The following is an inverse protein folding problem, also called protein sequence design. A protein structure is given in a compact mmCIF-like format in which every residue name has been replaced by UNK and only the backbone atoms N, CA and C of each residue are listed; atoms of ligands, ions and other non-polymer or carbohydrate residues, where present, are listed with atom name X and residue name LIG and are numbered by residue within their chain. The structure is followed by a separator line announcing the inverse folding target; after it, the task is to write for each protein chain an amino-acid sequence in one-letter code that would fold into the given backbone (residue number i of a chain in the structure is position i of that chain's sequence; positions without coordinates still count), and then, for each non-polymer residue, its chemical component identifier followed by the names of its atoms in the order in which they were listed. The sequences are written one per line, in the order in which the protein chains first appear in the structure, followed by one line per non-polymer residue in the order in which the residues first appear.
data_IF_649264155236
#
_entry.id   IF_649264155236
#
_cell.length_a   1.000
_cell.length_b   1.000
_cell.length_c   1.000
_cell.angle_alpha   90.00
_cell.angle_beta   90.00
_cell.angle_gamma   90.00
#
_symmetry.space_group_name_H-M   'P 1'
#
loop_
_entity.id
_entity.type
_entity.pdbx_description
1 polymer ?
#
# COMPACT_ATOMS: atom_id res chain seq x y z
N UNK A 1 -18.66 17.33 -28.21
CA UNK A 1 -18.77 15.31 -28.64
C UNK A 1 -17.87 15.15 -28.58
N UNK A 2 -17.21 13.70 -27.45
CA UNK A 2 -16.19 13.03 -27.05
C UNK A 2 -15.53 12.33 -27.90
N UNK A 3 -14.72 12.69 -27.67
CA UNK A 3 -13.52 11.90 -29.53
C UNK A 3 -13.29 10.42 -28.78
N UNK A 4 -12.87 9.92 -27.43
CA UNK A 4 -13.40 8.52 -26.83
C UNK A 4 -14.24 8.78 -25.66
N UNK A 5 -14.21 7.29 -25.75
CA UNK A 5 -15.21 6.85 -25.20
C UNK A 5 -14.79 5.45 -24.46
N UNK A 6 -15.31 5.34 -22.82
CA UNK A 6 -14.55 4.51 -21.95
C UNK A 6 -16.14 4.33 -21.01
N UNK A 7 -16.54 2.67 -20.87
CA UNK A 7 -16.94 2.48 -20.06
C UNK A 7 -16.50 1.36 -19.12
N UNK A 8 -16.98 1.87 -17.67
CA UNK A 8 -17.07 0.63 -16.70
C UNK A 8 -17.54 -0.31 -16.54
N UNK A 9 -16.90 -1.56 -15.91
CA UNK A 9 -17.69 -2.61 -15.34
C UNK A 9 -18.38 -2.03 -14.44
N UNK A 10 -19.23 -2.94 -14.09
CA UNK A 10 -21.04 -2.84 -13.02
C UNK A 10 -19.75 -2.94 -11.58
N UNK A 11 -20.67 -2.28 -10.82
CA UNK A 11 -20.21 -2.62 -9.47
C UNK A 11 -21.26 -3.50 -8.66
N UNK A 12 -20.52 -4.97 -7.95
CA UNK A 12 -21.44 -5.78 -7.76
C UNK A 12 -21.39 -5.54 -6.00
N UNK A 13 -22.34 -6.14 -5.05
CA UNK A 13 -22.15 -6.47 -4.06
C UNK A 13 -21.23 -7.87 -3.43
N UNK A 14 -19.74 -7.24 -2.87
CA UNK A 14 -19.15 -8.51 -2.63
C UNK A 14 -20.66 -9.60 -1.19
N UNK A 15 -20.02 -11.14 -1.69
CA UNK A 15 -21.59 -11.66 -0.43
C UNK A 15 -22.67 -11.91 -1.38
N UNK A 16 -22.73 -11.26 -2.31
CA UNK A 16 -23.73 -11.49 -3.55
C UNK A 16 -23.83 -12.58 -3.66
N UNK A 17 -23.59 -14.27 -3.45
CA UNK A 17 -23.61 -15.55 -3.66
C UNK A 17 -23.97 -15.68 -5.11
N UNK A 18 -23.28 -14.97 -5.84
CA UNK A 18 -23.29 -15.30 -7.69
C UNK A 18 -21.86 -16.55 -7.51
N UNK A 19 -22.14 -17.70 -7.90
CA UNK A 19 -21.16 -18.86 -8.10
C UNK A 19 -19.96 -18.67 -9.05
N UNK A 20 -19.14 -17.78 -8.76
CA UNK A 20 -18.46 -17.58 -9.75
C UNK A 20 -17.64 -19.06 -10.44
N UNK A 21 -17.87 -18.33 -11.37
CA UNK A 21 -17.34 -20.34 -12.36
C UNK A 21 -18.17 -21.08 -13.06
N UNK A 22 -19.22 -20.73 -14.12
CA UNK A 22 -20.29 -21.65 -14.84
C UNK A 22 -21.03 -20.96 -15.52
N UNK A 23 -21.07 -20.50 -16.32
CA UNK A 23 -22.12 -20.09 -17.11
C UNK A 23 -23.47 -21.71 -17.05
N UNK A 24 -24.28 -21.03 -16.17
CA UNK A 24 -25.30 -22.66 -16.71
C UNK A 24 -25.45 -22.80 -18.24
N UNK A 25 -25.12 -24.11 -18.57
CA UNK A 25 -25.35 -24.52 -19.91
C UNK A 25 -26.43 -24.60 -20.57
N UNK A 26 -27.74 -24.14 -19.60
CA UNK A 26 -29.18 -24.34 -19.49
C UNK A 26 -30.01 -22.95 -19.73
N UNK A 27 -29.29 -21.74 -19.94
CA UNK A 27 -29.89 -20.37 -20.31
C UNK A 27 -30.82 -20.18 -18.88
N UNK A 28 -30.89 -20.85 -18.09
CA UNK A 28 -32.05 -19.97 -17.12
C UNK A 28 -31.48 -19.32 -16.05
N UNK A 29 -30.89 -18.45 -16.15
CA UNK A 29 -30.46 -16.96 -15.33
C UNK A 29 -31.16 -16.17 -15.62
N UNK A 30 -32.10 -15.51 -14.88
CA UNK A 30 -33.28 -14.39 -15.25
C UNK A 30 -32.28 -13.17 -15.01
N UNK A 31 -33.21 -12.19 -15.77
CA UNK A 31 -32.57 -10.84 -15.61
C UNK A 31 -32.48 -10.00 -14.38
N UNK A 32 -33.72 -11.03 -13.08
CA UNK A 32 -33.32 -10.41 -12.00
C UNK A 32 -32.16 -10.98 -11.00
N UNK A 33 -31.41 -12.10 -11.70
CA UNK A 33 -30.32 -12.22 -10.81
C UNK A 33 -29.04 -11.60 -10.55
N UNK A 34 -28.78 -11.02 -11.75
CA UNK A 34 -28.14 -9.75 -12.45
C UNK A 34 -28.82 -8.52 -11.62
N UNK A 35 -29.74 -8.06 -11.52
CA UNK A 35 -30.39 -6.90 -10.56
C UNK A 35 -29.98 -7.00 -9.41
N UNK A 36 -30.35 -8.46 -8.85
CA UNK A 36 -30.08 -8.63 -7.04
C UNK A 36 -28.56 -8.03 -6.89
N UNK A 37 -27.30 -8.14 -7.70
CA UNK A 37 -26.10 -7.98 -7.12
C UNK A 37 -25.79 -6.80 -7.59
N UNK A 38 -26.46 -5.84 -7.85
CA UNK A 38 -26.49 -4.42 -8.46
C UNK A 38 -26.06 -3.55 -7.23
N UNK A 39 -24.90 -3.23 -6.99
CA UNK A 39 -25.42 -1.34 -5.97
C UNK A 39 -26.11 -0.30 -6.39
N UNK A 40 -27.16 -0.02 -5.94
CA UNK A 40 -27.72 0.93 -6.42
C UNK A 40 -28.09 1.71 -5.13
N UNK A 41 -28.85 2.45 -5.25
CA UNK A 41 -29.47 3.62 -4.15
C UNK A 41 -30.40 3.02 -3.80
N UNK A 42 -31.40 2.11 -4.58
CA UNK A 42 -32.72 1.56 -3.91
C UNK A 42 -32.53 0.08 -3.19
N UNK A 43 -30.84 -0.22 -3.14
CA UNK A 43 -30.69 -1.57 -2.72
C UNK A 43 -30.10 -1.38 -1.28
N UNK A 44 -29.80 0.08 -1.09
CA UNK A 44 -29.00 0.54 0.27
C UNK A 44 -27.37 0.84 0.69
N UNK A 45 -27.25 1.17 -1.15
CA UNK A 45 -25.83 1.42 -1.14
C UNK A 45 -25.27 2.68 -0.31
N UNK A 46 -24.33 2.68 0.68
CA UNK A 46 -23.84 3.15 1.59
C UNK A 46 -23.07 4.80 0.53
N UNK A 47 -23.69 5.80 1.07
CA UNK A 47 -22.62 7.03 0.08
C UNK A 47 -21.58 7.06 0.21
N UNK A 48 -20.74 7.09 -0.69
CA UNK A 48 -19.66 7.15 -1.10
C UNK A 48 -18.75 7.73 0.28
N UNK A 49 -18.88 9.40 0.27
CA UNK A 49 -18.68 10.00 1.76
C UNK A 49 -18.43 9.07 3.06
N UNK A 50 -19.31 8.63 3.29
CA UNK A 50 -19.91 7.70 4.35
C UNK A 50 -18.51 6.77 4.24
N UNK A 51 -18.13 5.76 3.40
CA UNK A 51 -17.40 4.73 3.02
C UNK A 51 -15.43 5.67 3.17
N UNK A 52 -15.28 6.64 2.85
CA UNK A 52 -14.46 7.63 3.13
C UNK A 52 -14.11 7.97 4.60
N UNK A 53 -15.30 8.05 5.66
CA UNK A 53 -14.95 8.21 7.24
C UNK A 53 -14.59 7.04 7.49
N UNK A 54 -14.46 5.86 6.89
CA UNK A 54 -14.08 4.29 8.11
C UNK A 54 -12.87 3.86 6.94
N UNK A 55 -12.78 4.06 5.70
CA UNK A 55 -11.81 3.68 4.83
C UNK A 55 -10.89 4.95 4.23
N UNK A 56 -9.61 4.29 4.19
CA UNK A 56 -8.62 5.25 3.71
C UNK A 56 -9.02 5.35 2.26
N UNK A 57 -8.85 6.73 1.37
CA UNK A 57 -9.08 6.86 0.18
C UNK A 57 -7.51 5.96 -0.66
N UNK A 58 -7.09 6.07 -0.41
CA UNK A 58 -5.75 4.49 -1.21
C UNK A 58 -5.99 3.39 -0.97
N UNK A 59 -6.96 3.19 0.04
CA UNK A 59 -7.25 1.88 0.24
C UNK A 59 -8.52 1.44 -0.92
N UNK A 60 -9.34 2.44 -1.08
CA UNK A 60 -10.73 2.07 -2.36
C UNK A 60 -9.61 2.24 -3.36
N UNK A 61 -9.47 3.25 -3.25
CA UNK A 61 -8.15 3.21 -4.81
C UNK A 61 -7.12 2.17 -5.42
N UNK A 62 -7.06 1.50 -4.45
CA UNK A 62 -5.82 0.33 -4.78
C UNK A 62 -6.87 -0.61 -5.31
N UNK A 63 -8.17 -1.12 -4.24
CA UNK A 63 -9.08 -2.09 -4.63
C UNK A 63 -9.82 -1.70 -6.39
N UNK A 64 -10.15 -0.27 -6.96
CA UNK A 64 -10.57 -0.30 -7.81
C UNK A 64 -9.62 -0.18 -9.37
N UNK A 65 -7.77 -0.20 -8.65
CA UNK A 65 -7.31 -0.49 -9.49
C UNK A 65 -6.65 -1.69 -9.77
N UNK A 66 -7.11 -2.24 -8.79
CA UNK A 66 -6.83 -4.26 -8.58
C UNK A 66 -7.29 -4.71 -9.61
N UNK A 67 -8.31 -4.36 -10.41
CA UNK A 67 -9.66 -4.96 -11.28
C UNK A 67 -9.44 -3.80 -12.71
N UNK A 68 -9.33 -4.82 -13.54
CA UNK A 68 -9.71 -4.05 -14.97
C UNK A 68 -10.67 -3.63 -15.09
N UNK A 69 -10.79 -1.96 -15.55
CA UNK A 69 -11.92 -1.40 -15.54
C UNK A 69 -13.49 -1.83 -15.91
N UNK A 70 -13.34 -2.72 -17.20
CA UNK A 70 -14.26 -2.94 -18.03
C UNK A 70 -14.90 -4.68 -17.25
N UNK A 71 -14.19 -5.00 -16.50
CA UNK A 71 -14.71 -5.90 -15.40
C UNK A 71 -15.59 -5.56 -14.19
N UNK A 72 -16.45 -6.74 -14.29
CA UNK A 72 -17.21 -6.24 -12.84
C UNK A 72 -16.28 -6.50 -11.41
N UNK A 73 -16.64 -5.02 -11.04
CA UNK A 73 -15.88 -4.88 -9.13
C UNK A 73 -16.70 -5.43 -8.29
N UNK A 74 -16.67 -6.54 -7.50
CA UNK A 74 -17.04 -6.94 -5.96
C UNK A 74 -16.06 -5.99 -5.22
N UNK A 75 -17.38 -5.03 -4.93
CA UNK A 75 -17.28 -3.86 -3.72
C UNK A 75 -17.64 -4.60 -2.40
N UNK A 76 -16.90 -4.21 -1.44
CA UNK A 76 -17.75 -4.71 0.43
C UNK A 76 -16.72 -4.81 1.22
N UNK A 77 -16.85 -4.95 2.61
CA UNK A 77 -15.76 -4.89 3.34
C UNK A 77 -15.27 -5.82 3.28
N UNK A 78 -15.02 -6.83 2.83
CA UNK A 78 -14.18 -7.85 3.00
C UNK A 78 -12.76 -7.71 1.58
N UNK A 79 -13.28 -7.20 0.18
CA UNK A 79 -12.54 -6.86 -0.68
C UNK A 79 -11.62 -5.24 -0.13
N UNK A 80 -11.96 -4.53 0.49
CA UNK A 80 -11.50 -3.25 1.27
C UNK A 80 -10.63 -3.81 1.85
N UNK A 81 -10.71 -4.56 3.06
CA UNK A 81 -9.87 -5.58 4.20
C UNK A 81 -9.06 -6.07 3.37
N UNK A 82 -8.89 -6.85 2.29
CA UNK A 82 -7.92 -7.17 1.29
C UNK A 82 -7.13 -6.34 0.77
N UNK A 83 -7.74 -4.98 0.35
CA UNK A 83 -7.05 -4.15 -0.03
C UNK A 83 -5.95 -3.21 0.88
N UNK A 84 -6.67 -2.95 2.09
CA UNK A 84 -6.21 -2.24 2.87
C UNK A 84 -4.74 -2.86 3.48
N UNK A 85 -4.82 -5.02 3.59
CA UNK A 85 -3.97 -5.41 4.52
C UNK A 85 -2.53 -5.25 3.27
N UNK A 86 -2.94 -5.74 1.51
CA UNK A 86 -2.03 -5.01 0.58
C UNK A 86 -1.66 -3.54 0.80
N UNK A 87 -2.28 -2.68 1.00
CA UNK A 87 -1.54 -1.21 0.87
C UNK A 87 -0.29 -1.34 2.04
N UNK A 88 -0.59 -2.58 3.38
CA UNK A 88 0.43 -2.22 4.23
C UNK A 88 2.04 -2.85 3.89
N UNK A 89 1.95 -3.89 2.70
CA UNK A 89 3.16 -3.87 2.39
C UNK A 89 3.93 -2.65 1.29
N UNK A 90 3.36 -1.63 1.05
CA UNK A 90 3.90 -0.14 0.35
C UNK A 90 4.41 0.27 1.30
N UNK A 91 3.04 0.75 2.60
CA UNK A 91 3.68 1.44 3.91
C UNK A 91 4.73 0.76 4.91
N UNK A 92 5.19 -0.78 5.33
CA UNK A 92 6.25 -1.36 5.42
C UNK A 92 7.54 -0.94 4.88
N UNK A 93 7.37 -1.08 3.34
CA UNK A 93 8.81 -0.73 2.79
C UNK A 93 9.29 0.76 2.49
N UNK A 94 7.73 1.76 2.70
CA UNK A 94 8.21 3.13 2.67
C UNK A 94 9.02 3.45 4.07
N UNK A 95 8.39 2.86 5.31
CA UNK A 95 9.20 3.28 6.51
C UNK A 95 10.55 2.27 6.72
N UNK A 96 10.97 1.43 5.95
CA UNK A 96 11.54 0.44 5.66
C UNK A 96 13.09 1.81 5.19
N UNK A 97 12.61 2.13 3.69
CA UNK A 97 13.54 2.98 3.19
C UNK A 97 13.96 4.61 4.29
N UNK A 98 12.55 4.84 4.63
CA UNK A 98 12.53 5.99 5.49
C UNK A 98 14.14 5.51 6.78
N UNK A 99 13.78 4.69 7.33
CA UNK A 99 14.92 4.23 9.02
C UNK A 99 16.51 3.58 7.66
N UNK A 100 16.50 3.80 6.63
CA UNK A 100 17.48 3.06 6.16
C UNK A 100 18.23 4.36 5.30
N UNK A 101 17.46 5.64 4.79
CA UNK A 101 18.39 6.33 4.44
C UNK A 101 17.90 8.18 5.06
N UNK A 102 16.97 7.71 5.95
CA UNK A 102 16.77 9.06 6.94
C UNK A 102 15.58 10.25 6.31
N UNK A 103 15.16 9.82 4.57
CA UNK A 103 14.18 10.77 3.99
C UNK A 103 13.38 10.18 3.89
N UNK A 104 11.87 10.43 3.89
CA UNK A 104 10.78 9.82 3.78
C UNK A 104 10.37 9.63 2.23
N UNK A 105 9.57 8.64 1.96
CA UNK A 105 9.32 8.02 0.33
C UNK A 105 8.50 9.63 -0.20
N UNK A 106 7.63 10.43 0.58
CA UNK A 106 6.93 11.28 0.18
C UNK A 106 7.71 12.76 -0.07
N UNK A 107 8.65 12.73 0.64
CA UNK A 107 9.66 13.61 -0.14
C UNK A 107 10.49 13.39 -1.05
N UNK A 108 10.13 12.79 -1.73
CA UNK A 108 10.81 12.31 -3.33
C UNK A 108 10.42 12.79 -4.07
N UNK A 109 11.53 14.00 -4.60
CA UNK A 109 10.36 14.83 -5.93
C UNK A 109 9.98 13.50 -7.33
N UNK A 110 9.25 13.83 -7.46
CA UNK A 110 8.61 13.09 -9.09
C UNK A 110 9.65 14.00 -9.82
N UNK A 111 10.61 13.17 -10.44
CA UNK A 111 11.08 13.77 -12.01
C UNK A 111 10.30 14.22 -12.56
N UNK A 112 10.17 15.33 -13.40
CA UNK A 112 9.22 15.83 -14.37
C UNK A 112 8.75 15.04 -15.45
N UNK A 113 7.28 15.12 -15.50
CA UNK A 113 7.35 13.45 -16.39
C UNK A 113 7.63 14.47 -17.43
N UNK A 114 8.18 15.59 -17.89
CA UNK A 114 8.16 16.53 -19.58
C UNK A 114 9.57 16.28 -19.99
N UNK A 115 9.91 15.59 -18.43
CA UNK A 115 12.32 15.48 -19.44
C UNK A 115 12.20 13.92 -19.91
N UNK A 116 11.21 13.84 -21.15
CA UNK A 116 11.33 12.63 -21.73
C UNK A 116 12.88 11.61 -21.43
N UNK A 117 13.06 10.29 -21.55
CA UNK A 117 14.53 9.93 -21.54
C UNK A 117 15.29 9.65 -20.22
N UNK A 118 15.43 11.30 -19.20
CA UNK A 118 16.12 11.28 -18.64
C UNK A 118 16.30 11.00 -17.60
N UNK A 119 15.49 10.07 -16.72
CA UNK A 119 15.26 10.04 -15.46
C UNK A 119 14.53 8.67 -14.92
N UNK A 120 15.56 7.23 -15.55
CA UNK A 120 16.19 6.29 -14.53
C UNK A 120 17.24 6.48 -14.14
N UNK A 121 17.40 6.54 -12.67
CA UNK A 121 18.89 6.47 -12.25
C UNK A 121 19.81 5.34 -13.18
N UNK A 122 20.97 5.67 -13.71
CA UNK A 122 21.84 4.71 -14.08
C UNK A 122 22.13 3.74 -13.12
N UNK A 123 20.68 2.74 -13.05
CA UNK A 123 21.32 1.76 -12.57
C UNK A 123 22.81 0.30 -12.96
N UNK A 124 22.96 -0.38 -13.08
CA UNK A 124 24.73 -0.93 -12.96
C UNK A 124 23.85 -2.46 -13.43
N UNK A 125 24.36 -3.80 -14.57
CA UNK A 125 24.06 -4.51 -14.02
C UNK A 125 23.18 -5.25 -14.10
N UNK A 126 22.72 -6.55 -13.80
CA UNK A 126 21.48 -6.77 -13.34
C UNK A 126 20.80 -6.11 -13.00
N UNK A 127 20.86 -5.28 -12.39
CA UNK A 127 19.85 -4.51 -11.48
C UNK A 127 18.93 -3.59 -12.71
N UNK A 128 19.72 -3.05 -13.65
CA UNK A 128 19.43 -2.35 -14.73
C UNK A 128 18.65 -3.07 -15.52
N UNK A 129 19.01 -4.18 -15.63
CA UNK A 129 17.79 -5.22 -16.89
C UNK A 129 17.06 -5.77 -15.73
N UNK A 130 16.62 -5.58 -14.65
CA UNK A 130 15.51 -6.32 -13.72
C UNK A 130 14.47 -4.92 -13.63
N UNK A 131 14.90 -3.72 -13.61
CA UNK A 131 14.71 -2.42 -13.19
C UNK A 131 13.72 -2.49 -14.63
N UNK A 132 14.28 -2.02 -16.01
CA UNK A 132 13.92 -1.63 -16.84
C UNK A 132 12.73 -2.47 -17.44
N UNK A 133 12.86 -4.02 -16.90
CA UNK A 133 11.87 -4.78 -17.21
C UNK A 133 10.57 -4.46 -16.42
N UNK A 134 10.77 -4.02 -15.51
CA UNK A 134 9.38 -3.89 -14.63
C UNK A 134 8.33 -2.42 -15.40
N UNK A 135 9.60 -1.53 -15.68
CA UNK A 135 8.94 -0.43 -15.90
C UNK A 135 8.45 0.00 -17.16
N UNK A 136 9.02 -1.25 -18.16
CA UNK A 136 8.47 -1.42 -19.41
C UNK A 136 6.98 -2.74 -19.20
N UNK A 137 7.47 -3.50 -18.48
CA UNK A 137 6.13 -4.25 -18.13
C UNK A 137 4.33 -3.65 -17.24
N UNK A 138 5.30 -2.46 -16.83
CA UNK A 138 4.05 -1.60 -16.05
C UNK A 138 3.35 -0.66 -17.51
N UNK A 139 4.63 -0.01 -17.89
CA UNK A 139 3.82 0.66 -19.16
C UNK A 139 3.28 0.23 -19.96
N UNK A 140 3.48 -1.68 -20.59
CA UNK A 140 3.15 -2.22 -21.70
C UNK A 140 1.54 -2.16 -21.12
N UNK A 141 1.55 -2.63 -19.59
CA UNK A 141 0.28 -2.99 -19.44
C UNK A 141 -0.62 -1.81 -19.26
N UNK A 142 -0.05 -0.32 -18.99
CA UNK A 142 -0.84 0.84 -18.85
C UNK A 142 -1.23 1.29 -20.51
N UNK A 143 -0.79 1.17 -21.82
CA UNK A 143 -0.76 1.26 -23.03
C UNK A 143 -1.36 -0.14 -23.49
N UNK A 144 -1.75 -1.31 -22.53
CA UNK A 144 -2.95 -2.21 -23.10
C UNK A 144 -4.26 -1.84 -22.44
N UNK A 145 -4.91 -1.08 -22.70
CA UNK A 145 -6.34 -0.59 -22.86
C UNK A 145 -6.75 -0.11 -20.91
N UNK A 146 -5.42 0.49 -20.54
CA UNK A 146 -5.17 0.64 -18.92
C UNK A 146 -5.45 -0.63 -18.12
N UNK A 147 -4.76 -1.77 -18.23
CA UNK A 147 -4.25 -2.61 -17.55
C UNK A 147 -4.11 -2.53 -16.07
N UNK A 148 -4.50 -1.52 -15.32
CA UNK A 148 -4.30 -1.42 -13.89
C UNK A 148 -3.73 -2.76 -12.85
N UNK A 149 -4.88 -3.75 -13.55
CA UNK A 149 -4.31 -5.05 -12.28
C UNK A 149 -2.95 -5.40 -12.51
N UNK A 150 -2.61 -5.60 -14.01
CA UNK A 150 -1.42 -5.64 -14.18
C UNK A 150 -0.25 -4.39 -13.54
N UNK A 151 -0.60 -3.40 -13.91
CA UNK A 151 0.59 -2.47 -13.40
C UNK A 151 0.59 -2.44 -11.85
N UNK A 152 -0.89 -2.84 -10.98
CA UNK A 152 -0.82 -3.05 -9.88
C UNK A 152 0.12 -4.28 -8.95
N UNK A 153 -0.16 -5.62 -10.01
CA UNK A 153 0.26 -6.95 -9.70
C UNK A 153 2.25 -6.33 -9.95
N UNK A 154 2.93 -5.57 -11.00
CA UNK A 154 4.03 -5.08 -11.34
C UNK A 154 4.62 -4.35 -10.14
N UNK A 155 3.91 -3.32 -9.24
CA UNK A 155 4.60 -2.77 -8.48
C UNK A 155 4.53 -3.34 -6.75
N UNK A 156 4.03 -4.70 -6.98
CA UNK A 156 4.11 -6.02 -5.95
C UNK A 156 5.36 -6.45 -6.07
N UNK A 157 5.95 -6.82 -7.57
CA UNK A 157 6.66 -7.44 -7.48
C UNK A 157 8.42 -6.45 -7.75
N UNK A 158 8.14 -5.07 -7.66
CA UNK A 158 8.91 -4.42 -7.33
C UNK A 158 9.10 -4.01 -6.03
N UNK A 159 7.67 -4.36 -4.85
CA UNK A 159 8.01 -4.40 -3.57
C UNK A 159 9.23 -5.21 -3.05
N UNK A 160 8.47 -6.54 -4.14
CA UNK A 160 9.60 -7.66 -3.61
C UNK A 160 10.97 -8.04 -3.93
N UNK A 161 11.31 -6.93 -5.47
CA UNK A 161 12.83 -6.84 -5.10
C UNK A 161 13.13 -5.91 -5.04
N UNK A 162 12.86 -4.68 -4.41
CA UNK A 162 13.64 -4.24 -3.23
C UNK A 162 13.79 -4.51 -2.42
N UNK A 163 12.73 -5.29 -1.16
CA UNK A 163 13.16 -5.58 -0.30
C UNK A 163 13.98 -6.70 -0.17
N UNK A 164 14.30 -7.70 -1.47
CA UNK A 164 15.47 -8.59 -1.58
C UNK A 164 16.56 -7.87 -1.37
N UNK A 165 16.88 -7.05 -2.66
CA UNK A 165 17.93 -5.94 -2.85
C UNK A 165 18.44 -5.35 -1.04
N UNK A 166 17.21 -5.06 -0.06
CA UNK A 166 17.98 -4.60 0.93
C UNK A 166 18.16 -5.66 1.83
N UNK A 167 18.02 -6.98 1.60
CA UNK A 167 18.32 -8.15 2.78
C UNK A 167 19.62 -8.87 1.99
N UNK A 168 20.05 -8.71 0.74
CA UNK A 168 21.19 -9.58 -0.05
C UNK A 168 22.24 -8.33 0.26
N UNK A 169 22.27 -7.31 0.36
CA UNK A 169 23.35 -6.24 0.85
C UNK A 169 23.48 -6.35 2.27
N UNK A 170 22.21 -6.57 3.16
CA UNK A 170 22.42 -6.63 4.64
C UNK A 170 22.45 -4.94 4.88
N UNK A 171 21.52 -4.38 4.28
CA UNK A 171 21.60 -2.80 4.29
C UNK A 171 21.20 -2.38 5.64
N UNK A 172 20.64 -3.07 6.79
CA UNK A 172 20.17 -2.80 7.88
C UNK A 172 21.68 -2.98 8.92
N UNK A 173 22.46 -3.44 8.36
CA UNK A 173 23.70 -3.46 9.24
C UNK A 173 24.51 -3.02 8.86
N UNK A 174 24.80 -3.07 7.48
CA UNK A 174 26.19 -2.27 6.59
C UNK A 174 25.36 -1.19 5.06
N UNK A 175 25.52 -0.25 5.77
CA UNK A 175 24.79 0.98 5.21
C UNK A 175 26.76 1.76 4.25
N UNK A 176 25.94 1.11 2.78
CA UNK A 176 26.88 1.79 1.81
C UNK A 176 26.36 2.77 1.35
N UNK A 177 27.33 4.11 0.61
CA UNK A 177 26.53 5.24 0.17
C UNK A 177 26.27 4.98 -0.94
N UNK A 178 26.49 3.61 -1.94
CA UNK A 178 26.34 3.35 -3.02
C UNK A 178 25.39 2.39 -3.02
N UNK A 179 24.45 1.82 -2.04
CA UNK A 179 23.78 0.97 -2.26
C UNK A 179 22.57 1.64 -1.71
N UNK A 180 22.82 2.90 -0.75
CA UNK A 180 21.95 3.91 -0.26
C UNK A 180 21.16 4.54 -1.39
N UNK A 181 22.35 5.18 -2.44
CA UNK A 181 21.98 5.73 -3.70
C UNK A 181 21.12 4.91 -4.57
N UNK A 182 21.20 3.06 -5.08
CA UNK A 182 21.16 2.19 -5.53
C UNK A 182 19.63 2.20 -4.70
N UNK A 183 19.00 2.08 -3.69
CA UNK A 183 18.05 2.27 -2.87
C UNK A 183 17.21 3.30 -3.43
N UNK A 184 17.72 4.67 -2.89
CA UNK A 184 16.96 5.74 -3.38
C UNK A 184 16.44 5.50 -4.60
N UNK A 185 17.00 5.25 -5.85
CA UNK A 185 17.28 5.38 -7.34
C UNK A 185 15.71 4.19 -7.75
N UNK A 186 15.39 2.94 -6.66
CA UNK A 186 14.43 1.95 -6.19
C UNK A 186 13.38 3.07 -5.95
N UNK A 187 13.51 3.57 -5.12
CA UNK A 187 12.43 4.16 -4.17
C UNK A 187 11.54 5.17 -5.27
N UNK A 188 12.43 5.83 -6.20
CA UNK A 188 12.01 6.90 -6.88
C UNK A 188 11.23 6.36 -8.43
N UNK A 189 11.61 5.39 -8.60
CA UNK A 189 11.38 4.51 -9.24
C UNK A 189 9.67 4.16 -8.80
N UNK A 190 9.87 3.53 -7.81
CA UNK A 190 8.36 3.25 -6.97
C UNK A 190 7.72 4.34 -6.57
N UNK A 191 7.99 5.70 -6.78
CA UNK A 191 7.39 6.67 -6.93
C UNK A 191 6.73 7.54 -8.02
N UNK A 192 7.44 7.07 -9.35
CA UNK A 192 7.29 7.75 -10.38
C UNK A 192 6.01 6.57 -10.86
N UNK A 193 6.21 4.77 -10.90
CA UNK A 193 4.89 4.16 -11.00
C UNK A 193 3.46 4.55 -10.27
N UNK A 194 3.88 4.58 -8.64
CA UNK A 194 2.54 4.50 -7.94
C UNK A 194 1.83 6.17 -8.01
N UNK A 195 3.00 6.81 -9.03
CA UNK A 195 2.52 8.55 -9.45
C UNK A 195 1.85 8.70 -10.04
N UNK A 196 1.99 7.79 -11.16
CA UNK A 196 0.65 7.42 -12.53
C UNK A 196 -0.12 6.65 -12.61
N UNK A 197 -0.33 5.90 -11.30
CA UNK A 197 -1.84 5.29 -10.71
C UNK A 197 -2.49 6.46 -9.79
N UNK A 198 -1.88 7.47 -9.12
CA UNK A 198 -2.46 8.26 -8.08
C UNK A 198 -2.54 7.79 -6.96
N UNK A 199 -1.72 6.88 -6.73
CA UNK A 199 -1.32 6.23 -5.48
C UNK A 199 -0.28 6.80 -4.50
N UNK A 200 -0.58 7.05 -3.30
CA UNK A 200 0.29 7.79 -2.40
C UNK A 200 0.89 9.01 -3.06
N UNK A 201 0.61 9.97 -3.15
CA UNK A 201 0.50 11.21 -3.54
C UNK A 201 1.31 11.87 -1.94
N UNK A 202 0.25 11.92 -1.74
CA UNK A 202 1.08 12.70 0.09
C UNK A 202 0.67 11.80 0.92
N UNK A 203 1.52 12.17 1.83
CA UNK A 203 1.74 11.02 3.25
C UNK A 203 0.30 10.90 4.00
N UNK A 204 -0.07 9.76 4.09
CA UNK A 204 -1.11 9.51 5.01
C UNK A 204 -1.87 11.45 5.63
N UNK A 205 -2.85 11.23 5.70
CA UNK A 205 -3.78 12.50 6.37
C UNK A 205 -3.29 11.73 7.85
N UNK A 206 -2.27 12.28 8.58
CA UNK A 206 -2.19 11.64 10.11
C UNK A 206 -3.62 12.23 11.16
N UNK A 207 -4.48 11.09 10.92
CA UNK A 207 -5.64 11.31 12.07
C UNK A 207 -4.80 11.62 13.97
N UNK A 208 -4.57 12.52 13.52
CA UNK A 208 -3.72 13.52 14.47
C UNK A 208 -4.33 14.59 14.62
N UNK A 209 -5.80 14.49 15.19
CA UNK A 209 -5.72 15.64 15.41
C UNK A 209 -4.79 16.82 15.93
N UNK A 210 -3.90 17.54 15.94
CA UNK A 210 -2.88 18.41 15.87
C UNK A 210 -1.83 18.15 17.15
N UNK A 211 -2.42 18.31 18.37
CA UNK A 211 -1.58 18.43 19.46
C UNK A 211 -0.97 16.97 19.88
N UNK A 212 -2.05 16.10 19.77
CA UNK A 212 -2.23 15.14 19.94
C UNK A 212 -1.61 13.90 19.89
N UNK A 213 -1.38 14.18 18.26
CA UNK A 213 -0.41 13.14 18.06
C UNK A 213 1.04 13.15 18.84
N UNK A 214 1.60 13.87 18.19
CA UNK A 214 2.74 14.48 19.03
C UNK A 214 3.00 14.30 21.07
N UNK A 215 1.72 14.58 21.41
CA UNK A 215 1.89 13.98 23.02
C UNK A 215 1.82 12.59 23.17
N UNK A 216 1.15 11.93 22.25
CA UNK A 216 1.15 10.67 21.86
C UNK A 216 2.34 9.88 21.81
N UNK A 217 3.38 10.40 20.60
CA UNK A 217 4.79 10.49 19.99
C UNK A 217 5.39 9.76 21.43
N UNK A 218 5.35 11.27 21.78
CA UNK A 218 5.90 11.62 23.04
C UNK A 218 5.83 10.48 24.38
N UNK A 219 4.19 10.39 24.57
CA UNK A 219 3.88 8.97 25.51
C UNK A 219 4.74 7.58 25.49
N UNK A 220 4.68 7.61 24.06
CA UNK A 220 5.06 6.08 23.50
C UNK A 220 6.66 5.94 23.71
N UNK A 221 7.27 6.76 23.77
CA UNK A 221 9.00 7.15 23.90
C UNK A 221 9.23 6.87 25.27
N UNK A 222 8.16 7.65 25.89
CA UNK A 222 8.26 7.72 27.89
C UNK A 222 8.34 5.53 28.17
N UNK A 223 7.05 5.53 27.55
CA UNK A 223 6.86 4.38 27.78
C UNK A 223 7.86 3.15 27.32
N UNK A 224 7.92 3.46 25.91
CA UNK A 224 9.46 2.43 25.76
C UNK A 224 10.85 2.71 26.17
N UNK A 225 11.07 4.14 26.84
CA UNK A 225 12.72 4.11 27.50
C UNK A 225 11.73 3.14 29.34
N UNK A 226 10.71 3.46 29.62
CA UNK A 226 10.38 2.75 30.80
C UNK A 226 10.30 1.70 30.65
N UNK A 227 10.07 0.87 30.49
CA UNK A 227 10.01 -0.85 29.70
C UNK A 227 11.34 -0.93 29.40
N UNK A 228 12.25 -0.32 28.71
CA UNK A 228 13.77 -0.66 28.29
C UNK A 228 14.48 -0.54 29.23
N UNK A 229 14.23 0.35 30.89
CA UNK A 229 14.51 0.20 32.16
C UNK A 229 14.67 -0.81 32.90
N UNK A 230 13.13 -1.07 33.17
CA UNK A 230 12.86 -2.33 33.85
C UNK A 230 13.52 -3.28 33.00
N UNK A 231 13.88 -3.68 31.76
CA UNK A 231 14.77 -5.19 31.04
C UNK A 231 16.15 -4.61 31.84
N UNK A 232 16.45 -3.56 31.39
CA UNK A 232 17.93 -3.70 32.11
C UNK A 232 18.38 -3.47 33.76
N UNK A 233 16.98 -3.40 34.54
CA UNK A 233 16.86 -3.80 36.02
C UNK A 233 16.81 -5.07 36.18
N UNK A 234 16.46 -6.13 34.81
CA UNK A 234 15.70 -7.32 35.04
C UNK A 234 14.59 -7.80 36.02
N UNK A 235 14.14 -6.38 35.72
CA UNK A 235 12.11 -6.23 36.45
C UNK A 235 11.37 -6.95 35.43
N UNK A 236 11.60 -7.71 34.82
CA UNK A 236 10.44 -8.53 33.88
C UNK A 236 8.66 -8.44 34.09
N UNK A 237 8.48 -8.47 35.16
CA UNK A 237 7.19 -8.09 35.48
C UNK A 237 6.68 -7.28 35.26
N UNK A 238 7.53 -6.02 35.52
CA UNK A 238 6.72 -4.27 34.82
C UNK A 238 6.90 -4.73 33.21
N UNK A 239 7.98 -4.96 32.99
CA UNK A 239 8.40 -4.83 31.33
C UNK A 239 7.13 -5.61 30.58
N UNK A 240 6.84 -6.75 31.18
CA UNK A 240 5.79 -7.17 30.41
C UNK A 240 4.31 -7.24 31.01
N UNK A 241 4.13 -6.18 31.77
CA UNK A 241 2.82 -5.48 32.17
C UNK A 241 2.65 -4.07 31.23
N UNK A 242 3.90 -3.47 30.84
CA UNK A 242 3.72 -2.32 30.39
C UNK A 242 3.61 -2.52 28.65
N UNK A 243 4.22 -4.16 28.20
CA UNK A 243 3.56 -5.11 26.96
C UNK A 243 2.26 -5.11 26.79
N UNK A 244 1.80 -6.20 27.81
CA UNK A 244 0.16 -6.49 27.52
C UNK A 244 -0.58 -5.30 28.12
N UNK A 245 -0.27 -4.41 28.45
CA UNK A 245 -1.15 -2.95 28.90
C UNK A 245 -0.70 -2.13 27.53
N UNK A 246 -0.46 -2.32 26.87
CA UNK A 246 -0.18 -1.82 25.40
C UNK A 246 -0.95 -2.80 24.08
N UNK A 247 -0.92 -3.43 24.56
CA UNK A 247 -1.63 -4.85 23.40
C UNK A 247 -2.76 -4.87 23.88
N UNK A 248 -3.41 -4.49 25.16
CA UNK A 248 -4.92 -4.21 25.29
C UNK A 248 -5.52 -2.83 24.75
N UNK A 249 -4.49 -1.87 24.30
CA UNK A 249 -4.68 -0.44 24.39
C UNK A 249 -4.70 -0.81 22.47
N UNK A 250 -4.65 -1.68 22.00
CA UNK A 250 -4.24 -1.88 20.36
C UNK A 250 -3.10 -1.59 19.72
N UNK A 251 -2.15 -1.30 20.84
CA UNK A 251 -1.08 -0.68 20.44
C UNK A 251 0.08 -1.73 20.31
N UNK A 252 0.51 -2.20 19.17
CA UNK A 252 1.87 -3.15 19.61
C UNK A 252 3.27 -2.83 19.60
N UNK A 253 4.23 -3.48 19.82
CA UNK A 253 5.50 -2.97 20.02
C UNK A 253 6.55 -4.17 19.19
N UNK A 254 7.36 -3.93 18.42
CA UNK A 254 8.17 -3.85 17.66
C UNK A 254 9.64 -4.18 18.36
N UNK A 255 10.20 -5.18 18.51
CA UNK A 255 11.79 -5.22 19.48
C UNK A 255 12.82 -5.38 18.37
N UNK A 256 13.54 -4.43 18.53
CA UNK A 256 14.70 -4.45 17.35
C UNK A 256 15.99 -4.65 17.48
N UNK A 257 16.72 -5.23 16.54
CA UNK A 257 18.24 -4.32 17.33
C UNK A 257 18.74 -3.00 17.49
N UNK A 258 18.29 -2.06 16.96
CA UNK A 258 18.13 -0.64 17.04
C UNK A 258 17.27 -0.09 18.05
N UNK A 259 16.00 -0.50 18.47
CA UNK A 259 15.36 -0.31 19.46
C UNK A 259 13.92 -0.78 19.47
N UNK A 260 12.92 -0.19 19.70
CA UNK A 260 11.77 -0.69 19.61
C UNK A 260 10.79 0.36 18.92
N UNK A 261 9.91 -0.44 17.72
CA UNK A 261 8.78 0.72 17.41
C UNK A 261 7.65 0.37 17.92
N UNK A 262 6.64 0.89 17.40
CA UNK A 262 5.32 0.79 18.08
C UNK A 262 4.37 1.44 16.70
N UNK A 263 3.38 0.78 16.73
CA UNK A 263 1.78 0.83 15.62
C UNK A 263 0.41 0.27 16.42
N UNK A 264 -0.09 1.32 15.72
CA UNK A 264 -2.11 1.09 16.46
C UNK A 264 -2.18 0.28 15.72
N UNK A 265 -3.13 -0.91 15.84
CA UNK A 265 -3.69 -2.06 15.23
C UNK A 265 -4.89 -1.39 14.51
#
# INVERSE_FOLDING_TARGET
MATYWMHNGLMQAAGAAGKVGGRPRDGSGTPDDLAATKISKSTGAEPFKELLTRHRPEVIKLLLLSTHYRSPIHFGEEPLGESARALEAFERLFSRYERLCGNSYYTLTDRNRHDGDKAIPEFHGDTKEHVSSLRNRFLEAMDDDFNTAIAVATLFDLIRYINKFIDSEDLEKKKTDSDLETLTCLMLLMRELTGTLGLFLSPPAQTSTGTDGKLLDSLMRLIIELRSRARKTKDFATADLIRDSLTEADIQLEDRAEGTDWSIK
#
